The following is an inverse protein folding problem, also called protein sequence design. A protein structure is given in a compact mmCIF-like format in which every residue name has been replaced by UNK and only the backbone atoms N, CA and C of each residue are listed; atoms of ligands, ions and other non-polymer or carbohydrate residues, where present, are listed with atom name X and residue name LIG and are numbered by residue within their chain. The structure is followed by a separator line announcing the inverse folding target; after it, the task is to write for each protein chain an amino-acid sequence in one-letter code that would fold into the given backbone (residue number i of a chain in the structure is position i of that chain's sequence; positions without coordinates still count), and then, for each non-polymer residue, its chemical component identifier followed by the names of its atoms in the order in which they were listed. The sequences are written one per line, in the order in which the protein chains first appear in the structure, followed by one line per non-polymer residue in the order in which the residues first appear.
data_IF_382159766597
#
_entry.id   IF_382159766597
#
_cell.length_a   1.000
_cell.length_b   1.000
_cell.length_c   1.000
_cell.angle_alpha   90.00
_cell.angle_beta   90.00
_cell.angle_gamma   90.00
#
_symmetry.space_group_name_H-M   'P 1'
#
loop_
_entity.id
_entity.type
_entity.pdbx_description
1 polymer ?
#
# COMPACT_ATOMS: atom_id res chain seq x y z
N UNK A 1 -19.57 5.80 17.80
CA UNK A 1 -19.64 6.88 16.70
C UNK A 1 -18.71 7.47 16.63
N UNK A 2 -17.67 7.40 16.16
CA UNK A 2 -16.65 8.43 16.43
C UNK A 2 -16.69 9.83 15.63
N UNK A 3 -16.59 11.00 16.28
CA UNK A 3 -17.14 12.39 16.20
C UNK A 3 -15.84 12.70 14.68
N UNK A 4 -16.00 12.91 13.53
CA UNK A 4 -15.56 13.77 12.30
C UNK A 4 -14.79 14.94 13.11
N UNK A 5 -13.11 14.44 13.00
CA UNK A 5 -12.02 15.99 13.40
C UNK A 5 -12.53 17.23 12.09
N UNK A 6 -12.45 18.27 12.72
CA UNK A 6 -12.47 19.31 12.22
C UNK A 6 -11.54 19.85 10.57
N UNK A 7 -10.85 19.02 10.54
CA UNK A 7 -9.91 18.98 9.48
C UNK A 7 -10.84 18.05 8.23
N UNK A 8 -11.46 17.01 8.99
CA UNK A 8 -12.44 16.04 8.01
C UNK A 8 -13.77 16.92 7.76
N UNK A 9 -14.60 17.57 8.12
CA UNK A 9 -15.80 18.29 8.32
C UNK A 9 -15.26 19.66 6.82
N UNK A 10 -13.75 19.93 6.99
CA UNK A 10 -13.65 20.97 5.96
C UNK A 10 -13.24 20.55 4.52
N UNK A 11 -13.16 19.07 4.94
CA UNK A 11 -12.27 18.30 3.38
C UNK A 11 -13.97 17.68 2.73
N UNK A 12 -14.78 17.83 3.63
CA UNK A 12 -16.38 17.71 2.96
C UNK A 12 -16.53 18.36 2.30
N UNK A 13 -16.17 19.35 1.35
CA UNK A 13 -16.30 20.26 0.49
C UNK A 13 -15.54 19.36 -0.66
N UNK A 14 -16.36 18.60 -1.43
CA UNK A 14 -15.28 17.84 -2.72
C UNK A 14 -15.35 18.08 -3.95
N UNK A 15 -14.19 18.95 -3.86
CA UNK A 15 -13.21 19.14 -4.63
C UNK A 15 -13.22 18.08 -5.29
N UNK A 16 -13.73 18.22 -6.92
CA UNK A 16 -13.66 16.93 -7.88
C UNK A 16 -11.82 16.59 -7.87
N UNK A 17 -11.27 14.86 -7.43
CA UNK A 17 -9.44 15.13 -7.79
C UNK A 17 -9.72 15.09 -9.18
N UNK A 18 -8.77 16.52 -9.52
CA UNK A 18 -8.28 16.32 -10.92
C UNK A 18 -6.52 17.04 -11.25
N UNK A 19 -6.46 16.58 -12.46
CA UNK A 19 -4.94 17.44 -12.69
C UNK A 19 -5.15 18.73 -13.38
N UNK A 20 -4.41 19.69 -12.33
CA UNK A 20 -4.10 21.03 -12.43
C UNK A 20 -3.25 21.38 -14.12
N UNK A 21 -4.27 22.31 -14.53
CA UNK A 21 -3.69 22.96 -16.02
C UNK A 21 -2.37 23.84 -15.43
N UNK A 22 -1.56 24.18 -17.01
CA UNK A 22 -0.26 24.93 -16.50
C UNK A 22 0.93 24.82 -15.63
N UNK A 23 0.75 23.36 -15.52
CA UNK A 23 2.13 23.42 -14.76
C UNK A 23 3.63 22.89 -14.77
N UNK A 24 4.14 22.83 -16.40
CA UNK A 24 5.10 22.80 -16.81
C UNK A 24 5.98 23.91 -16.60
N UNK A 25 5.42 25.10 -16.71
CA UNK A 25 6.26 26.35 -16.40
C UNK A 25 6.11 27.32 -14.78
N UNK A 26 5.58 25.85 -13.58
CA UNK A 26 5.44 26.40 -12.74
C UNK A 26 6.77 25.92 -11.83
N UNK A 27 7.02 27.05 -10.33
CA UNK A 27 8.10 26.36 -9.94
C UNK A 27 7.36 25.28 -9.26
N UNK A 28 8.45 23.87 -8.28
CA UNK A 28 8.05 22.96 -7.33
C UNK A 28 7.29 22.83 -6.59
N UNK A 29 7.28 24.46 -5.77
CA UNK A 29 5.95 24.90 -4.64
C UNK A 29 5.16 25.31 -5.24
N UNK A 30 5.12 26.03 -6.42
CA UNK A 30 3.53 26.34 -6.98
C UNK A 30 2.98 25.13 -7.77
N UNK A 31 3.61 24.31 -8.07
CA UNK A 31 3.05 22.68 -8.76
C UNK A 31 2.48 22.42 -7.72
N UNK A 32 2.96 22.28 -6.42
CA UNK A 32 2.64 21.60 -5.26
C UNK A 32 1.11 21.58 -4.57
N UNK A 33 1.12 23.00 -4.56
CA UNK A 33 0.39 23.57 -4.06
C UNK A 33 -1.35 23.72 -5.38
N UNK A 34 -0.86 23.71 -6.23
CA UNK A 34 -1.57 23.76 -7.32
C UNK A 34 -2.16 22.07 -7.62
N UNK A 35 -1.39 21.10 -7.19
CA UNK A 35 -2.17 19.77 -6.83
C UNK A 35 -2.84 19.68 -5.40
N UNK A 36 -2.52 20.08 -4.85
CA UNK A 36 -2.91 20.10 -3.51
C UNK A 36 -4.66 20.90 -3.42
N UNK A 37 -4.54 21.70 -4.09
CA UNK A 37 -6.20 22.81 -4.77
C UNK A 37 -6.84 21.63 -5.38
N UNK A 38 -6.11 21.03 -6.37
CA UNK A 38 -6.92 19.90 -6.92
C UNK A 38 -7.40 18.22 -6.03
N UNK A 39 -7.09 18.58 -4.83
CA UNK A 39 -7.53 17.45 -3.92
C UNK A 39 -6.45 16.20 -4.07
N UNK A 40 -5.18 16.39 -4.35
CA UNK A 40 -4.07 15.42 -4.34
C UNK A 40 -3.43 15.97 -2.70
N UNK A 41 -2.76 14.95 -2.04
CA UNK A 41 -1.94 14.81 -0.86
C UNK A 41 -0.45 14.94 -1.76
N UNK A 42 0.27 15.84 -1.52
CA UNK A 42 1.44 16.41 -1.52
C UNK A 42 2.63 16.04 -0.22
N UNK A 43 3.83 15.89 -0.99
CA UNK A 43 5.23 15.49 -0.67
C UNK A 43 6.06 15.54 -1.11
N UNK A 44 7.02 16.34 -0.33
CA UNK A 44 8.47 16.92 -0.89
C UNK A 44 9.47 15.79 -0.71
N UNK A 45 10.03 15.07 -2.15
CA UNK A 45 11.01 13.93 -1.75
C UNK A 45 12.60 14.49 -2.52
N UNK A 46 13.35 14.10 -2.23
CA UNK A 46 14.88 14.40 -2.99
C UNK A 46 14.86 14.33 -4.25
N UNK A 47 14.91 15.51 -5.39
CA UNK A 47 14.83 15.45 -6.62
C UNK A 47 16.03 13.82 -7.59
N UNK A 48 15.70 13.65 -8.08
CA UNK A 48 16.35 12.22 -9.15
C UNK A 48 15.95 11.09 -8.39
N UNK A 49 15.30 10.95 -7.17
CA UNK A 49 14.64 9.62 -6.52
C UNK A 49 12.82 9.67 -6.60
N UNK A 50 12.57 8.25 -6.50
CA UNK A 50 11.01 7.71 -5.78
C UNK A 50 10.96 7.47 -4.51
N UNK A 51 11.44 7.83 -3.73
CA UNK A 51 11.68 7.52 -2.42
C UNK A 51 11.18 8.18 -1.09
N UNK A 52 9.86 8.18 -0.92
CA UNK A 52 8.48 9.07 -0.40
C UNK A 52 9.35 9.16 0.75
N UNK A 53 9.78 8.72 1.52
CA UNK A 53 10.74 9.05 2.73
C UNK A 53 11.96 9.81 2.76
N UNK A 54 12.26 10.41 1.52
CA UNK A 54 13.96 10.58 1.33
C UNK A 54 13.93 12.20 1.95
N UNK A 55 12.84 12.71 2.59
CA UNK A 55 12.89 14.28 3.02
C UNK A 55 12.47 13.95 4.35
N UNK A 56 11.32 12.98 4.57
CA UNK A 56 10.59 13.33 5.67
C UNK A 56 10.55 11.95 6.65
N UNK A 57 11.13 10.98 6.20
CA UNK A 57 11.18 9.93 6.96
C UNK A 57 10.59 8.89 6.76
N UNK A 58 10.49 7.87 7.81
CA UNK A 58 9.98 6.16 7.61
C UNK A 58 8.53 7.01 7.87
N UNK A 59 7.93 7.81 8.55
CA UNK A 59 6.15 8.32 8.74
C UNK A 59 5.76 9.09 8.15
N UNK A 60 6.52 8.88 6.57
CA UNK A 60 6.28 9.67 4.71
C UNK A 60 4.44 9.57 4.90
N UNK A 61 3.92 8.48 5.20
CA UNK A 61 2.30 8.80 5.02
C UNK A 61 1.74 9.50 5.77
N UNK A 62 1.71 9.61 6.95
CA UNK A 62 1.20 10.97 8.00
C UNK A 62 1.70 12.26 7.40
N UNK A 63 2.98 12.35 6.61
CA UNK A 63 3.64 13.82 6.73
C UNK A 63 3.11 14.83 4.93
N UNK A 64 2.52 13.59 3.89
CA UNK A 64 1.47 14.17 2.92
C UNK A 64 0.67 15.10 3.67
N UNK A 65 0.52 16.08 2.82
CA UNK A 65 -0.65 16.86 3.27
C UNK A 65 -1.13 17.83 2.03
N UNK A 66 -2.55 18.53 2.39
CA UNK A 66 -3.48 19.29 1.48
C UNK A 66 -3.26 20.82 1.53
N UNK A 67 -2.91 21.13 3.13
CA UNK A 67 -2.41 22.01 4.07
C UNK A 67 -1.69 23.18 3.35
N UNK A 68 -2.03 23.99 2.73
CA UNK A 68 -1.04 25.31 1.66
C UNK A 68 -0.28 25.97 3.06
N UNK A 69 -0.55 26.22 4.03
CA UNK A 69 0.83 26.42 5.11
C UNK A 69 1.70 25.53 5.55
N UNK A 70 1.79 23.96 5.39
CA UNK A 70 2.32 22.75 6.32
C UNK A 70 2.96 22.75 4.30
N UNK A 71 2.31 22.70 3.13
CA UNK A 71 2.96 22.55 1.81
C UNK A 71 4.33 23.84 1.99
N UNK A 72 3.86 24.55 2.04
CA UNK A 72 4.93 25.83 1.74
C UNK A 72 5.84 25.58 3.39
N UNK A 73 5.68 25.10 4.30
CA UNK A 73 7.22 24.18 5.57
C UNK A 73 7.26 23.69 4.65
N UNK A 74 7.20 22.59 4.44
CA UNK A 74 7.88 21.12 3.77
C UNK A 74 8.72 21.77 2.76
N UNK A 75 8.36 21.75 1.48
CA UNK A 75 8.68 22.14 0.42
C UNK A 75 10.18 23.51 0.33
N UNK A 76 10.53 24.02 1.32
CA UNK A 76 11.79 24.94 1.51
C UNK A 76 13.25 24.15 1.43
N UNK A 77 12.95 23.42 0.89
CA UNK A 77 13.83 21.95 0.79
C UNK A 77 14.73 22.46 -0.71
N UNK A 78 16.20 22.99 -0.78
CA UNK A 78 16.44 23.17 -2.47
C UNK A 78 16.42 21.24 -3.04
N UNK A 79 16.45 21.56 -4.52
CA UNK A 79 16.32 20.59 -5.09
C UNK A 79 15.27 18.99 -4.49
N UNK A 80 14.04 19.42 -4.54
CA UNK A 80 12.98 18.73 -4.15
C UNK A 80 12.02 18.28 -5.66
N UNK A 81 11.83 17.04 -5.23
CA UNK A 81 10.96 17.22 -6.57
C UNK A 81 9.24 16.55 -5.62
N UNK A 82 8.54 16.74 -6.51
CA UNK A 82 6.58 16.46 -5.96
C UNK A 82 6.46 15.36 -6.19
N UNK A 83 5.72 14.74 -4.96
CA UNK A 83 5.21 13.13 -5.01
C UNK A 83 3.82 13.71 -4.65
N UNK A 84 2.80 12.56 -5.36
CA UNK A 84 1.07 12.91 -5.05
C UNK A 84 1.22 11.01 -4.15
N UNK A 85 0.82 11.24 -3.41
CA UNK A 85 0.01 9.74 -2.38
C UNK A 85 -0.73 9.88 -3.02
N UNK A 86 -0.83 8.85 -3.45
CA UNK A 86 -1.92 8.12 -4.42
C UNK A 86 -3.50 7.52 -3.77
N UNK A 87 -3.04 7.03 -2.30
CA UNK A 87 -3.96 6.23 -1.83
C UNK A 87 -5.14 7.50 -0.90
N UNK A 88 -3.78 7.67 -0.19
CA UNK A 88 -4.61 9.13 0.80
C UNK A 88 -5.34 9.97 0.09
N UNK A 89 -5.10 10.12 -1.25
CA UNK A 89 -5.34 10.93 -2.47
C UNK A 89 -7.22 10.68 -2.73
N UNK A 90 -7.24 9.64 -2.17
CA UNK A 90 -8.36 8.67 -2.99
C UNK A 90 -8.62 8.59 -4.58
N UNK A 91 -7.60 7.79 -5.12
CA UNK A 91 -7.17 7.46 -6.01
C UNK A 91 -6.23 6.31 -6.35
N UNK A 92 -6.24 5.27 -7.27
CA UNK A 92 -5.07 4.37 -7.92
C UNK A 92 -4.64 5.26 -9.19
N UNK A 93 -3.49 4.72 -9.13
CA UNK A 93 -2.53 5.17 -10.40
C UNK A 93 -2.11 3.91 -10.94
N UNK A 94 -2.63 3.66 -12.49
CA UNK A 94 -1.71 2.58 -13.62
C UNK A 94 -0.43 3.18 -13.90
N UNK A 95 0.73 2.50 -13.34
CA UNK A 95 1.90 2.89 -14.06
C UNK A 95 2.22 2.08 -14.67
N UNK A 96 2.25 2.40 -16.17
CA UNK A 96 2.39 1.46 -17.43
C UNK A 96 3.71 1.70 -17.66
N UNK A 97 4.49 0.30 -17.22
CA UNK A 97 5.98 0.79 -17.99
C UNK A 97 5.89 0.15 -19.71
N UNK A 98 5.31 -1.07 -19.73
CA UNK A 98 5.19 -1.77 -20.97
C UNK A 98 4.25 -1.39 -21.75
N UNK A 99 3.27 -0.56 -22.89
CA UNK A 99 2.15 -1.04 -23.20
C UNK A 99 1.43 -2.02 -23.72
N UNK A 100 2.64 -2.62 -24.92
CA UNK A 100 2.62 -3.45 -25.52
C UNK A 100 2.17 -5.15 -24.86
N UNK A 101 1.88 -4.83 -23.42
CA UNK A 101 1.51 -6.10 -22.92
C UNK A 101 0.25 -5.69 -22.41
N UNK A 102 -0.81 -4.26 -22.65
CA UNK A 102 -1.47 -4.39 -21.89
C UNK A 102 -2.86 -5.44 -22.72
N UNK A 103 -3.72 -5.74 -21.59
CA UNK A 103 -4.60 -6.38 -22.16
C UNK A 103 -5.77 -5.55 -23.10
N UNK A 104 -6.60 -6.28 -24.02
CA UNK A 104 -7.63 -5.30 -24.96
C UNK A 104 -8.77 -4.50 -23.95
N UNK A 105 -9.10 -4.78 -22.66
CA UNK A 105 -9.69 -4.55 -21.42
C UNK A 105 -8.81 -3.22 -21.14
N UNK A 106 -7.70 -3.04 -20.90
CA UNK A 106 -6.72 -2.30 -19.93
C UNK A 106 -6.73 -0.86 -21.14
N UNK A 107 -6.18 -1.45 -22.29
CA UNK A 107 -6.46 -0.73 -23.72
C UNK A 107 -7.74 0.25 -23.91
N UNK A 108 -8.93 -0.55 -23.83
CA UNK A 108 -10.11 0.37 -24.16
C UNK A 108 -10.26 1.60 -23.01
N UNK A 109 -9.86 0.91 -21.32
CA UNK A 109 -10.19 2.37 -20.48
C UNK A 109 -9.49 3.33 -20.02
N UNK A 110 -7.85 3.05 -20.72
CA UNK A 110 -6.96 3.39 -20.94
C UNK A 110 -7.18 5.01 -21.35
N UNK A 111 -7.18 4.38 -22.85
CA UNK A 111 -7.07 4.78 -24.19
C UNK A 111 -8.38 5.60 -24.57
N UNK A 112 -9.63 4.79 -24.48
CA UNK A 112 -10.66 5.59 -25.21
C UNK A 112 -11.40 6.35 -24.15
N UNK A 113 -11.48 6.19 -23.32
CA UNK A 113 -11.96 7.26 -21.63
C UNK A 113 -11.46 8.68 -21.81
N UNK A 114 -9.70 8.95 -22.54
CA UNK A 114 -9.00 9.99 -22.61
C UNK A 114 -8.65 10.37 -21.15
N UNK A 115 -8.44 9.22 -20.10
CA UNK A 115 -8.22 9.78 -18.52
C UNK A 115 -6.67 10.75 -18.68
N UNK A 116 -7.07 11.45 -17.73
CA UNK A 116 -5.52 11.77 -17.69
C UNK A 116 -4.32 11.34 -17.10
N UNK A 117 -3.34 11.89 -18.12
CA UNK A 117 -1.72 11.13 -18.83
C UNK A 117 -0.81 12.52 -18.68
N UNK A 118 0.12 11.26 -17.26
CA UNK A 118 1.44 11.99 -17.40
C UNK A 118 2.31 11.00 -18.18
N UNK A 119 2.99 11.18 -19.35
CA UNK A 119 3.92 10.97 -20.15
C UNK A 119 5.41 10.20 -19.15
N UNK A 120 6.00 9.53 -19.29
CA UNK A 120 7.40 9.27 -18.04
C UNK A 120 8.62 9.20 -18.98
N UNK A 121 8.15 9.05 -20.36
CA UNK A 121 9.53 9.41 -20.96
C UNK A 121 9.30 10.24 -22.18
N UNK A 122 10.34 10.92 -22.47
CA UNK A 122 10.27 12.13 -23.56
C UNK A 122 10.21 10.91 -25.28
N UNK A 123 10.92 10.09 -25.15
CA UNK A 123 11.20 9.38 -26.63
C UNK A 123 10.97 7.50 -26.08
N UNK A 124 9.99 7.18 -27.16
CA UNK A 124 9.29 5.28 -27.00
C UNK A 124 7.67 5.90 -27.36
N UNK A 125 7.36 4.85 -26.92
CA UNK A 125 5.88 4.55 -26.85
C UNK A 125 4.80 5.42 -25.85
N UNK A 126 4.54 6.43 -26.80
CA UNK A 126 4.08 7.44 -26.06
C UNK A 126 2.40 7.15 -25.40
N UNK A 127 2.22 5.72 -24.73
CA UNK A 127 0.82 5.14 -24.03
C UNK A 127 1.99 4.88 -22.73
N UNK A 128 3.34 4.76 -22.39
CA UNK A 128 3.94 4.54 -21.07
C UNK A 128 3.72 5.91 -19.98
N UNK A 129 3.51 5.66 -19.49
CA UNK A 129 3.35 6.40 -17.90
C UNK A 129 2.31 6.51 -17.18
N UNK A 130 1.87 7.00 -16.56
CA UNK A 130 0.64 7.25 -15.24
C UNK A 130 -0.53 7.42 -15.82
N UNK A 131 -1.63 7.00 -15.45
CA UNK A 131 -2.59 7.22 -15.98
C UNK A 131 -3.69 7.12 -14.17
N UNK A 132 -4.38 7.89 -14.01
CA UNK A 132 -4.71 8.07 -12.68
C UNK A 132 -6.37 7.78 -13.01
N UNK A 133 -7.13 7.11 -12.05
CA UNK A 133 -8.42 7.02 -11.56
C UNK A 133 -9.03 7.24 -10.02
N UNK A 134 -9.71 8.26 -9.73
CA UNK A 134 -11.17 8.63 -8.80
C UNK A 134 -11.07 7.00 -8.08
N UNK A 135 -11.18 7.17 -6.90
CA UNK A 135 -11.51 5.35 -6.29
C UNK A 135 -12.64 6.06 -5.28
N UNK A 136 -14.09 5.57 -5.48
CA UNK A 136 -15.21 5.88 -4.52
C UNK A 136 -14.99 6.15 -2.87
N UNK A 137 -15.62 6.70 -2.04
CA UNK A 137 -15.27 6.90 -0.91
C UNK A 137 -15.38 5.59 -0.08
N UNK A 138 -14.58 5.33 0.99
CA UNK A 138 -14.30 4.64 2.15
C UNK A 138 -13.78 3.17 0.81
N UNK A 139 -13.33 2.84 -0.33
CA UNK A 139 -12.85 2.06 -0.68
C UNK A 139 -11.27 2.19 -0.79
N UNK A 140 -9.85 1.86 -0.82
CA UNK A 140 -8.86 1.61 -1.07
C UNK A 140 -8.49 0.38 -1.49
N UNK A 141 -7.49 0.27 -2.61
CA UNK A 141 -7.17 -0.91 -3.18
C UNK A 141 -5.34 -0.88 -2.80
N UNK A 142 -4.81 -1.74 -2.74
CA UNK A 142 -3.56 -2.12 -2.45
C UNK A 142 -2.72 -2.04 -4.21
N UNK A 143 -1.38 -2.45 -3.87
CA UNK A 143 0.00 -2.13 -4.76
C UNK A 143 0.03 -3.25 -5.80
N UNK A 144 -1.15 -4.51 -5.56
CA UNK A 144 -1.39 -5.67 -6.00
C UNK A 144 -1.77 -5.48 -7.29
N UNK A 145 -1.01 -6.02 -8.34
CA UNK A 145 -2.06 -6.23 -10.23
C UNK A 145 -2.93 -7.05 -10.21
N UNK A 146 -3.66 -8.11 -8.84
CA UNK A 146 -5.10 -8.66 -8.59
C UNK A 146 -4.60 -9.69 -9.90
N UNK A 147 -6.03 -9.70 -10.45
CA UNK A 147 -6.19 -10.59 -11.75
C UNK A 147 -6.02 -9.92 -12.97
N UNK A 148 -5.43 -8.50 -13.48
CA UNK A 148 -4.91 -7.44 -14.32
C UNK A 148 -4.58 -7.94 -15.34
N UNK A 149 -2.97 -9.00 -15.07
CA UNK A 149 -2.02 -9.86 -15.40
C UNK A 149 -0.72 -9.17 -15.34
N UNK A 150 0.09 -9.46 -15.42
CA UNK A 150 2.00 -9.23 -15.56
C UNK A 150 2.58 -8.72 -16.26
N UNK A 151 3.34 -7.88 -16.53
CA UNK A 151 4.48 -7.64 -17.15
C UNK A 151 4.22 -5.90 -18.34
N UNK A 152 3.45 -5.76 -18.08
CA UNK A 152 2.80 -4.26 -18.60
C UNK A 152 2.91 -2.85 -17.66
N UNK A 153 2.92 -3.65 -16.37
CA UNK A 153 3.77 -1.78 -15.22
C UNK A 153 2.74 -2.64 -13.53
N UNK A 154 2.86 -1.15 -13.24
CA UNK A 154 2.25 -1.70 -11.87
C UNK A 154 0.92 -1.07 -11.26
N UNK A 155 0.20 -1.14 -10.51
CA UNK A 155 -0.52 -0.73 -9.77
C UNK A 155 -0.08 -0.04 -8.70
N UNK A 156 -0.74 1.62 -8.66
CA UNK A 156 0.14 2.70 -7.35
C UNK A 156 -1.49 2.55 -6.91
N UNK A 157 -1.39 2.34 -5.57
CA UNK A 157 -3.28 2.30 -4.62
C UNK A 157 -2.13 2.93 -3.36
N UNK A 158 -2.54 2.07 -2.58
CA UNK A 158 -2.62 2.48 -0.68
C UNK A 158 -0.93 2.32 -0.69
N UNK A 159 -0.92 3.87 0.23
CA UNK A 159 0.68 4.29 0.44
C UNK A 159 1.15 4.01 -0.66
N UNK A 160 0.96 4.45 -1.73
CA UNK A 160 1.82 4.49 -3.07
C UNK A 160 1.97 5.89 -3.70
N UNK A 161 2.99 6.38 -3.92
CA UNK A 161 3.06 7.66 -4.89
C UNK A 161 3.31 7.38 -6.39
N UNK A 162 2.83 8.89 -6.54
CA UNK A 162 4.06 9.31 -8.20
C UNK A 162 4.40 10.26 -8.18
N UNK A 163 5.95 9.85 -8.57
CA UNK A 163 6.30 11.80 -8.87
C UNK A 163 5.91 12.31 -9.91
N UNK A 164 5.52 13.57 -9.95
CA UNK A 164 4.88 14.16 -10.99
C UNK A 164 5.88 15.36 -11.76
N UNK A 165 4.79 16.19 -13.03
CA UNK A 165 5.74 17.20 -13.21
C UNK A 165 5.77 18.65 -12.34
N UNK A 166 6.55 19.50 -12.28
CA UNK A 166 8.02 19.88 -13.17
C UNK A 166 8.99 19.36 -12.84
N UNK A 167 8.41 18.15 -11.94
CA UNK A 167 9.64 17.39 -10.95
C UNK A 167 11.03 16.88 -12.11
N UNK A 168 12.07 16.67 -11.81
CA UNK A 168 13.30 16.07 -12.51
C UNK A 168 12.97 14.88 -12.52
N UNK A 169 13.27 13.87 -13.40
CA UNK A 169 13.02 12.63 -13.58
C UNK A 169 15.00 11.94 -12.79
N UNK A 170 14.81 10.66 -12.41
CA UNK A 170 15.70 10.04 -11.80
C UNK A 170 16.25 9.09 -12.71
N UNK A 171 15.99 8.85 -13.87
CA UNK A 171 16.34 8.85 -14.95
C UNK A 171 16.95 10.14 -16.03
N UNK A 172 17.93 9.65 -16.66
CA UNK A 172 18.69 10.98 -17.55
C UNK A 172 17.32 10.85 -19.02
N UNK A 173 16.71 9.51 -19.29
CA UNK A 173 15.79 9.62 -20.00
C UNK A 173 14.40 9.80 -20.04
N UNK A 174 14.35 9.56 -18.68
CA UNK A 174 12.72 9.75 -18.04
C UNK A 174 12.78 11.35 -18.38
N UNK A 175 11.55 11.63 -18.05
CA UNK A 175 10.34 12.59 -18.28
C UNK A 175 9.52 12.90 -17.84
N UNK A 176 8.92 13.49 -17.36
CA UNK A 176 7.34 13.84 -16.25
C UNK A 176 6.88 14.94 -16.73
N UNK A 177 5.96 14.81 -18.09
CA UNK A 177 5.29 15.04 -18.56
C UNK A 177 3.79 15.43 -18.89
N UNK A 178 2.63 16.06 -18.25
CA UNK A 178 0.99 15.74 -18.92
C UNK A 178 1.13 15.99 -20.21
N UNK A 179 0.37 15.04 -20.59
CA UNK A 179 0.00 15.13 -22.01
C UNK A 179 -1.46 15.11 -22.03
N UNK A 180 -2.29 14.78 -21.24
CA UNK A 180 -3.57 15.39 -21.01
C UNK A 180 -3.87 15.64 -19.08
N UNK A 181 -4.87 16.52 -18.95
CA UNK A 181 -5.02 17.29 -17.78
C UNK A 181 -6.78 17.31 -17.37
N UNK A 182 -7.34 17.81 -16.37
CA UNK A 182 -8.17 17.85 -15.77
C UNK A 182 -9.19 16.72 -15.14
N UNK A 183 -10.40 16.61 -15.15
CA UNK A 183 -10.79 15.59 -13.95
C UNK A 183 -10.72 14.15 -14.19
N UNK A 184 -10.25 13.68 -13.17
CA UNK A 184 -9.76 12.27 -12.71
C UNK A 184 -11.39 11.48 -12.80
N UNK A 185 -10.79 10.62 -13.79
CA UNK A 185 -12.18 9.94 -13.44
C UNK A 185 -12.54 9.20 -12.67
N UNK A 186 -13.87 8.34 -12.09
CA UNK A 186 -13.86 7.19 -11.52
C UNK A 186 -13.31 5.87 -12.16
N UNK A 187 -12.32 4.53 -11.30
CA UNK A 187 -12.20 3.61 -11.90
C UNK A 187 -13.43 2.67 -12.09
N UNK A 188 -13.28 2.37 -13.77
CA UNK A 188 -13.90 1.47 -14.03
C UNK A 188 -14.22 0.44 -13.54
N UNK A 189 -15.17 -0.29 -13.52
CA UNK A 189 -15.68 -1.37 -12.83
C UNK A 189 -14.88 -3.06 -13.20
N UNK A 190 -15.23 -2.88 -14.83
CA UNK A 190 -14.01 -3.76 -15.37
C UNK A 190 -12.50 -3.72 -14.94
N UNK A 191 -12.01 -2.85 -14.17
CA UNK A 191 -10.30 -2.81 -13.60
C UNK A 191 -10.69 -2.89 -12.14
N UNK A 192 -11.64 -2.29 -11.63
CA UNK A 192 -11.69 -2.38 -10.15
C UNK A 192 -12.04 -4.23 -9.47
N UNK A 193 -13.21 -4.54 -10.50
CA UNK A 193 -13.39 -5.81 -10.03
C UNK A 193 -12.17 -7.14 -10.15
N UNK A 194 -11.01 -6.25 -11.02
CA UNK A 194 -10.17 -7.32 -11.33
C UNK A 194 -8.54 -6.91 -9.82
N UNK A 195 -9.06 -5.92 -8.88
CA UNK A 195 -8.05 -5.39 -8.37
C UNK A 195 -8.46 -5.98 -7.00
N UNK A 196 -7.83 -6.59 -5.81
CA UNK A 196 -7.98 -6.74 -5.16
C UNK A 196 -8.51 -5.57 -4.06
N UNK A 197 -9.94 -5.26 -3.94
CA UNK A 197 -10.05 -3.98 -2.33
C UNK A 197 -9.30 -4.49 -1.38
N UNK A 198 -9.07 -3.27 -0.52
CA UNK A 198 -8.94 -3.76 1.35
C UNK A 198 -10.27 -3.29 1.88
N UNK A 199 -10.64 -4.24 2.42
CA UNK A 199 -11.90 -3.96 3.10
C UNK A 199 -11.18 -3.46 4.69
N UNK A 200 -10.64 -1.74 5.00
CA UNK A 200 -10.41 -1.98 6.20
C UNK A 200 -9.64 -0.17 5.81
N UNK A 201 -9.72 0.80 6.42
CA UNK A 201 -9.15 1.97 6.75
C UNK A 201 -7.66 1.66 6.90
N UNK A 202 -6.96 2.39 6.07
CA UNK A 202 -5.71 2.60 6.09
C UNK A 202 -5.11 1.98 7.67
N UNK A 203 -4.61 0.55 7.09
CA UNK A 203 -4.19 -0.06 8.62
C UNK A 203 -2.85 0.75 8.35
N UNK A 204 -2.68 1.58 9.20
CA UNK A 204 -1.60 2.13 9.81
C UNK A 204 -0.99 0.78 10.64
N UNK A 205 0.19 1.64 10.90
CA UNK A 205 0.88 0.10 12.04
C UNK A 205 0.28 0.25 13.53
N UNK A 206 -0.15 -0.54 13.99
CA UNK A 206 -0.82 -0.35 15.55
C UNK A 206 0.17 0.64 16.04
N UNK A 207 -0.71 1.37 16.99
CA UNK A 207 0.51 2.07 18.32
C UNK A 207 0.56 1.26 19.49
N UNK A 208 1.80 1.77 20.34
CA UNK A 208 1.96 0.83 21.52
C UNK A 208 0.80 -0.29 22.35
N UNK A 209 -0.01 1.16 22.52
CA UNK A 209 -1.67 0.24 23.24
C UNK A 209 -2.07 -0.46 22.52
N UNK A 210 -2.54 0.19 21.55
CA UNK A 210 -3.43 -0.96 20.50
C UNK A 210 -2.77 -2.43 20.40
N UNK A 211 -1.84 -2.58 20.05
CA UNK A 211 -0.51 -3.52 20.34
C UNK A 211 -0.55 -4.60 21.10
N UNK A 212 -0.69 -3.82 22.74
CA UNK A 212 -0.73 -4.70 23.52
C UNK A 212 -2.26 -5.14 23.98
N UNK A 213 -3.46 -4.12 23.75
CA UNK A 213 -4.72 -4.83 23.18
C UNK A 213 -4.81 -6.02 22.47
N UNK A 214 -4.35 -5.88 21.30
CA UNK A 214 -4.24 -7.05 20.24
C UNK A 214 -3.39 -8.52 20.75
N UNK A 215 -2.64 -8.39 21.98
CA UNK A 215 -1.56 -9.48 22.81
C UNK A 215 -2.72 -10.03 23.77
N UNK A 216 -3.51 -9.19 24.59
CA UNK A 216 -4.30 -9.52 25.50
C UNK A 216 -5.45 -10.64 24.71
N UNK A 217 -6.05 -9.74 23.57
CA UNK A 217 -7.03 -10.24 23.09
C UNK A 217 -6.84 -11.67 22.45
N UNK A 218 -5.76 -12.14 22.11
CA UNK A 218 -4.83 -13.12 21.36
C UNK A 218 -4.37 -14.31 22.22
N UNK A 219 -4.41 -14.02 23.58
CA UNK A 219 -3.61 -15.32 24.46
C UNK A 219 -4.45 -16.60 24.74
N UNK A 220 -5.24 -16.78 23.31
CA UNK A 220 -5.38 -18.61 23.77
C UNK A 220 -4.79 -19.49 23.31
N UNK A 221 -4.63 -20.14 23.21
CA UNK A 221 -3.83 -21.71 23.32
C UNK A 221 -4.56 -22.95 23.35
N UNK A 222 -5.22 -23.11 21.75
CA UNK A 222 -5.95 -24.66 21.49
C UNK A 222 -4.74 -25.58 20.48
N UNK A 223 -4.04 -25.11 19.58
CA UNK A 223 -2.55 -25.79 19.11
C UNK A 223 -1.51 -25.65 19.18
N UNK A 224 -0.92 -25.83 20.72
CA UNK A 224 0.23 -25.01 20.76
C UNK A 224 1.92 -25.62 19.74
N UNK A 225 1.54 -26.92 19.46
CA UNK A 225 2.59 -27.86 18.51
C UNK A 225 2.51 -27.12 16.94
N UNK A 226 1.34 -25.98 16.61
CA UNK A 226 1.80 -25.79 15.35
C UNK A 226 2.45 -24.70 14.97
N UNK A 227 2.76 -23.83 16.22
CA UNK A 227 3.81 -22.69 16.46
C UNK A 227 5.02 -23.40 15.87
N UNK A 228 5.54 -24.57 16.40
CA UNK A 228 6.52 -25.14 16.22
C UNK A 228 6.75 -25.66 14.84
N UNK A 229 5.78 -25.94 14.15
CA UNK A 229 5.76 -26.62 13.07
C UNK A 229 5.97 -25.28 11.63
N UNK A 230 5.35 -24.05 12.30
CA UNK A 230 5.35 -23.05 11.46
C UNK A 230 7.20 -22.46 11.57
N UNK A 231 7.61 -22.61 12.52
CA UNK A 231 8.89 -22.02 12.93
C UNK A 231 9.86 -23.14 12.13
N UNK A 232 10.02 -24.44 12.26
CA UNK A 232 10.86 -25.38 11.77
C UNK A 232 10.76 -25.31 10.04
N UNK A 233 9.20 -24.82 9.85
CA UNK A 233 9.56 -25.05 8.24
C UNK A 233 10.09 -23.63 7.84
N UNK A 234 10.35 -22.59 8.42
CA UNK A 234 10.90 -21.41 8.35
C UNK A 234 12.68 -21.46 8.49
N UNK A 235 12.64 -22.59 9.71
CA UNK A 235 14.58 -23.15 9.74
C UNK A 235 15.02 -23.63 8.60
N UNK A 236 14.15 -24.87 8.06
CA UNK A 236 14.41 -25.27 6.85
C UNK A 236 14.38 -24.86 5.60
N UNK A 237 13.75 -23.57 5.68
CA UNK A 237 13.64 -23.03 4.05
C UNK A 237 14.13 -21.63 4.12
N UNK A 238 15.53 -21.02 5.10
CA UNK A 238 15.55 -19.60 5.49
C UNK A 238 15.53 -18.95 4.47
N UNK A 239 14.75 -16.87 4.04
CA UNK A 239 15.32 -16.64 3.46
C UNK A 239 16.45 -16.13 3.43
N UNK A 240 16.73 -15.70 1.66
CA UNK A 240 18.00 -14.92 1.19
C UNK A 240 18.17 -13.67 2.08
N UNK A 241 19.47 -12.95 2.04
CA UNK A 241 19.95 -12.39 2.57
C UNK A 241 19.26 -10.84 2.27
N UNK A 242 18.88 -10.55 1.09
CA UNK A 242 17.82 -9.82 0.56
C UNK A 242 16.59 -9.41 0.94
N UNK A 243 15.84 -10.48 1.19
CA UNK A 243 14.67 -10.53 1.29
C UNK A 243 14.41 -10.85 2.40
N UNK A 244 15.03 -11.16 3.48
CA UNK A 244 15.14 -11.22 4.64
C UNK A 244 13.45 -10.63 5.10
N UNK A 245 13.58 -9.38 5.42
CA UNK A 245 12.89 -8.43 5.51
C UNK A 245 11.13 -9.06 5.24
N UNK A 246 10.44 -9.16 3.91
CA UNK A 246 9.92 -8.95 3.34
C UNK A 246 8.98 -10.38 3.81
N UNK A 247 9.86 -11.45 3.97
CA UNK A 247 9.44 -12.82 4.71
C UNK A 247 9.26 -12.82 6.13
N UNK A 248 10.00 -12.01 6.83
CA UNK A 248 9.67 -12.28 8.44
C UNK A 248 8.01 -11.38 8.38
N UNK A 249 8.25 -10.17 7.36
CA UNK A 249 6.48 -9.66 7.34
C UNK A 249 5.54 -10.70 7.26
N UNK A 250 5.63 -11.48 6.14
CA UNK A 250 5.02 -12.71 5.57
C UNK A 250 5.09 -13.67 6.93
N UNK A 251 5.99 -14.09 7.30
CA UNK A 251 5.58 -14.92 8.35
C UNK A 251 4.83 -14.43 9.84
N UNK A 252 4.64 -13.30 9.89
CA UNK A 252 4.47 -12.43 11.54
C UNK A 252 3.00 -12.35 10.92
N UNK A 253 3.02 -11.96 9.73
CA UNK A 253 1.56 -12.09 9.36
C UNK A 253 0.88 -13.52 9.40
N UNK A 254 1.54 -14.22 9.34
CA UNK A 254 0.90 -15.77 9.15
C UNK A 254 0.92 -16.17 10.51
N UNK A 255 1.98 -16.20 11.38
CA UNK A 255 2.03 -16.84 13.15
C UNK A 255 0.77 -15.78 13.76
N UNK A 256 0.38 -14.28 13.61
CA UNK A 256 -0.57 -13.64 13.76
C UNK A 256 -1.52 -14.08 13.61
N UNK A 257 -2.06 -14.35 12.28
CA UNK A 257 -3.58 -14.86 12.11
C UNK A 257 -3.73 -15.80 12.43
N UNK A 258 -2.73 -17.33 12.42
CA UNK A 258 -2.86 -18.75 13.67
C UNK A 258 -3.44 -18.02 15.16
N UNK A 259 -2.39 -17.53 15.30
CA UNK A 259 -2.78 -16.79 17.00
C UNK A 259 -4.24 -15.99 17.23
N UNK A 260 -4.96 -15.30 16.08
CA UNK A 260 -6.03 -14.65 16.04
C UNK A 260 -7.05 -15.49 15.94
N UNK A 261 -7.11 -16.92 15.72
CA UNK A 261 -7.70 -17.86 15.80
C UNK A 261 -7.89 -18.57 16.52
N UNK A 262 -7.09 -17.96 17.52
CA UNK A 262 -6.75 -19.01 18.83
C UNK A 262 -5.72 -20.34 18.88
N UNK A 263 -5.27 -20.25 18.26
CA UNK A 263 -3.80 -21.62 17.64
C UNK A 263 -3.17 -21.43 18.98
N UNK A 264 -2.35 -20.42 19.33
CA UNK A 264 -1.21 -20.21 20.36
C UNK A 264 -1.43 -18.67 20.69
N UNK A 265 -0.89 -18.20 21.79
CA UNK A 265 -0.11 -17.39 22.10
C UNK A 265 -0.06 -16.14 21.39
N UNK A 266 -0.37 -14.95 20.77
CA UNK A 266 0.50 -14.28 20.23
C UNK A 266 1.52 -13.52 20.80
N UNK A 267 1.61 -13.44 21.88
CA UNK A 267 2.88 -13.53 22.67
C UNK A 267 3.85 -14.25 22.59
N UNK A 268 3.75 -15.42 22.34
CA UNK A 268 4.24 -16.70 22.20
C UNK A 268 5.30 -16.57 21.23
N UNK A 269 4.34 -16.43 20.29
CA UNK A 269 4.18 -16.61 18.72
C UNK A 269 5.57 -15.61 18.31
N UNK A 270 5.46 -14.46 18.62
CA UNK A 270 5.98 -13.05 18.74
C UNK A 270 7.58 -13.41 19.04
N UNK A 271 7.40 -13.92 20.29
CA UNK A 271 9.03 -14.22 21.23
C UNK A 271 9.82 -15.06 20.45
N UNK A 272 9.39 -16.08 20.15
CA UNK A 272 9.44 -17.49 18.93
C UNK A 272 9.98 -16.68 18.39
N UNK A 273 9.52 -15.99 17.37
CA UNK A 273 9.76 -15.20 15.85
C UNK A 273 10.56 -14.42 15.97
N UNK A 274 11.10 -13.43 17.01
CA UNK A 274 11.80 -12.53 17.54
C UNK A 274 13.14 -13.54 17.62
N UNK A 275 13.29 -14.44 18.81
CA UNK A 275 14.42 -15.08 18.42
C UNK A 275 14.98 -15.71 17.01
N UNK A 276 14.48 -16.23 16.35
CA UNK A 276 14.43 -17.20 14.91
C UNK A 276 15.07 -15.91 13.92
N UNK A 277 14.28 -14.38 14.12
CA UNK A 277 14.71 -13.11 13.26
C UNK A 277 16.15 -13.20 13.56
N UNK A 278 16.71 -12.93 14.82
CA UNK A 278 17.71 -12.65 15.37
C UNK A 278 18.70 -13.70 14.76
N UNK A 279 18.55 -14.80 15.22
CA UNK A 279 19.50 -16.07 14.50
C UNK A 279 19.92 -16.14 12.86
N UNK A 280 18.77 -15.20 12.24
CA UNK A 280 18.48 -15.03 10.69
C UNK A 280 19.55 -13.80 10.33
N UNK A 281 19.41 -12.55 10.87
CA UNK A 281 19.62 -11.49 10.58
C UNK A 281 19.95 -10.72 12.10
N UNK A 282 21.35 -10.79 12.24
CA UNK A 282 22.12 -10.40 13.68
C UNK A 282 22.43 -8.74 13.85
N UNK A 283 21.39 -8.06 14.81
CA UNK A 283 21.34 -6.94 15.07
C UNK A 283 22.03 -5.66 14.49
N UNK A 284 23.33 -6.49 14.04
CA UNK A 284 24.60 -5.14 13.51
C UNK A 284 24.31 -5.30 11.56
N UNK A 285 23.12 -6.22 11.61
CA UNK A 285 22.54 -5.74 10.67
C UNK A 285 21.33 -5.68 10.06
N UNK A 286 20.62 -4.93 10.97
CA UNK A 286 19.24 -4.90 11.39
C UNK A 286 18.99 -2.87 11.45
N UNK A 287 17.97 -2.96 10.87
CA UNK A 287 17.80 -1.12 11.20
C UNK A 287 17.03 -0.56 12.27
N UNK A 288 16.85 0.29 13.29
CA UNK A 288 16.40 0.83 14.53
C UNK A 288 15.27 0.00 14.05
N UNK A 289 14.40 -0.89 15.13
CA UNK A 289 13.75 -1.12 15.64
C UNK A 289 12.56 -1.64 14.23
N UNK A 290 13.38 -2.64 13.24
CA UNK A 290 13.14 -3.67 12.17
C UNK A 290 12.08 -4.25 12.67
N UNK A 291 12.44 -5.06 13.71
CA UNK A 291 11.55 -6.27 13.90
C UNK A 291 10.23 -5.79 14.65
N UNK A 292 9.87 -4.97 15.74
CA UNK A 292 8.91 -4.04 16.15
C UNK A 292 8.06 -3.54 15.32
N UNK A 293 9.13 -2.54 14.09
CA UNK A 293 8.12 -2.24 13.15
C UNK A 293 7.20 -3.57 12.39
N UNK A 294 7.50 -4.25 12.36
CA UNK A 294 7.48 -5.60 11.26
C UNK A 294 6.00 -6.24 12.25
N UNK A 295 6.29 -6.11 13.19
CA UNK A 295 5.07 -6.35 13.98
C UNK A 295 3.80 -5.87 14.18
N UNK A 296 4.00 -4.28 14.38
CA UNK A 296 2.97 -3.42 14.70
C UNK A 296 2.32 -3.22 13.21
N UNK A 297 2.96 -3.44 11.94
CA UNK A 297 2.06 -3.56 10.82
C UNK A 297 1.70 -5.04 10.53
N UNK A 298 1.56 -6.02 11.56
CA UNK A 298 1.60 -7.32 11.25
C UNK A 298 -0.23 -7.06 11.75
N UNK A 299 0.28 -7.03 12.93
CA UNK A 299 -1.24 -7.40 13.82
C UNK A 299 -1.86 -5.67 13.32
N UNK A 300 -1.30 -4.85 12.49
CA UNK A 300 -2.57 -4.06 12.17
C UNK A 300 -3.38 -4.54 10.84
N UNK A 301 -2.48 -5.46 9.87
CA UNK A 301 -3.04 -6.09 8.75
C UNK A 301 -3.59 -7.20 9.82
N UNK A 302 -3.56 -8.26 10.46
CA UNK A 302 -4.62 -9.20 11.30
C UNK A 302 -6.34 -8.42 11.69
N UNK A 303 -6.30 -7.47 12.86
CA UNK A 303 -7.10 -6.49 12.97
C UNK A 303 -8.28 -6.21 12.14
N UNK A 304 -7.59 -6.04 11.16
CA UNK A 304 -8.58 -5.18 10.03
C UNK A 304 -8.96 -6.10 8.98
N UNK A 305 -8.57 -7.88 9.48
CA UNK A 305 -9.24 -9.17 8.71
C UNK A 305 -10.79 -9.03 9.33
N UNK A 306 -11.71 -9.58 8.69
CA UNK A 306 -13.10 -10.05 8.76
C UNK A 306 -13.45 -10.70 9.66
N UNK A 307 -14.42 -11.00 10.44
CA UNK A 307 -14.89 -12.27 11.13
C UNK A 307 -14.58 -13.32 9.92
N UNK A 308 -15.32 -12.74 8.61
CA UNK A 308 -15.34 -14.38 7.57
C UNK A 308 -13.97 -14.48 7.03
N UNK A 309 -13.05 -13.70 7.08
CA UNK A 309 -11.74 -14.03 6.68
C UNK A 309 -11.07 -14.92 7.69
N UNK A 310 -11.29 -14.45 9.31
CA UNK A 310 -10.39 -15.25 10.52
C UNK A 310 -11.30 -16.39 10.45
N UNK A 311 -12.51 -16.67 9.99
CA UNK A 311 -12.93 -17.99 10.20
C UNK A 311 -12.13 -18.72 8.65
N UNK A 312 -12.40 -18.17 7.43
CA UNK A 312 -11.91 -19.02 6.69
C UNK A 312 -9.80 -19.28 6.88
N UNK A 313 -9.29 -18.50 7.75
CA UNK A 313 -8.15 -18.68 7.81
C UNK A 313 -8.08 -19.51 8.84
N UNK A 314 -8.64 -19.91 10.05
CA UNK A 314 -9.10 -21.10 10.97
C UNK A 314 -9.29 -22.20 10.31
N UNK A 315 -10.77 -22.12 9.58
CA UNK A 315 -10.60 -23.35 8.83
C UNK A 315 -9.90 -23.69 7.39
N UNK A 316 -9.03 -23.04 7.37
CA UNK A 316 -7.46 -23.24 6.06
C UNK A 316 -6.25 -24.22 6.68
N UNK A 317 -6.60 -23.96 8.10
CA UNK A 317 -5.10 -24.40 9.01
C UNK A 317 -4.76 -25.08 10.10
N UNK A 318 -6.23 -25.14 10.51
CA UNK A 318 -7.04 -26.11 11.97
C UNK A 318 -5.94 -27.25 11.82
N UNK A 319 -5.48 -27.87 12.36
CA UNK A 319 -4.59 -29.67 12.20
C UNK A 319 -5.35 -30.56 11.95
N UNK A 320 -6.76 -30.59 12.35
CA UNK A 320 -7.59 -31.46 12.74
C UNK A 320 -8.71 -31.60 11.82
N UNK A 321 -9.08 -30.42 10.90
CA UNK A 321 -9.77 -30.50 10.10
C UNK A 321 -10.59 -31.78 9.36
N UNK A 322 -11.35 -32.29 9.89
CA UNK A 322 -11.35 -34.11 9.40
C UNK A 322 -12.03 -34.18 8.01
N UNK A 323 -11.36 -34.68 7.15
CA UNK A 323 -11.21 -35.22 5.89
C UNK A 323 -12.90 -35.10 5.52
N UNK A 324 -13.98 -35.45 6.48
CA UNK A 324 -15.32 -35.51 6.17
C UNK A 324 -16.28 -34.18 6.17
N UNK A 325 -15.35 -33.36 6.80
CA UNK A 325 -15.65 -31.95 6.86
C UNK A 325 -15.56 -30.80 5.83
N UNK A 326 -14.19 -31.19 5.21
CA UNK A 326 -13.66 -30.70 4.02
C UNK A 326 -14.63 -31.31 3.07
N UNK A 327 -15.41 -32.29 2.85
CA UNK A 327 -15.98 -32.99 1.77
C UNK A 327 -16.99 -32.44 1.98
N UNK A 328 -17.75 -32.20 3.29
CA UNK A 328 -19.03 -32.00 3.30
C UNK A 328 -18.91 -30.24 2.83
N UNK A 329 -17.82 -29.49 3.41
CA UNK A 329 -18.05 -27.87 2.36
C UNK A 329 -17.81 -28.02 1.18
N UNK A 330 -16.94 -28.32 0.79
CA UNK A 330 -16.95 -28.61 -1.08
C UNK A 330 -17.82 -29.20 -1.91
N UNK A 331 -18.83 -30.12 -0.97
CA UNK A 331 -20.26 -30.03 -1.41
C UNK A 331 -21.16 -29.44 -1.58
N UNK A 332 -20.89 -28.59 -0.50
CA UNK A 332 -22.53 -27.57 0.01
C UNK A 332 -21.77 -26.45 -0.37
N UNK A 333 -20.66 -25.70 -0.77
CA UNK A 333 -20.69 -24.56 -1.18
C UNK A 333 -20.72 -24.05 -2.19
N UNK A 334 -21.89 -23.53 -2.51
CA UNK A 334 -22.71 -23.47 -4.09
C UNK A 334 -23.43 -22.64 -3.68
#
# INVERSE_FOLDING_TARGET
MTSLTWNQIIDSSESPLSIPEDIEGKSVLQAALAYAKCGWYVLPINAGTKHPGSLVGTDWPEKSTRNEKEIREIFKFPNTAIALHVGRSGAVVLDVDDPTKLSDLMMRELFQTRVPFQSTRLVGDIRRGHYPFKVPNNVSYGNSLGSLGSGWGDVRGHNAIIVVSPSQHAHPEGFYQWRRMGQVPPLPKSISDKLPVRTGGATSALNLGEARAFLIANDNENYREHLQYRLNYLRENPPQKNNRHTAFQRFLCLVLKDSAVGFYKASEALNETHLLFNTLKPESEQTPNEFESMVYWAMGMVEAMTVAEKALHAYSNAPHLDSQIMEWVKKNAR
#
